data_IF_044359638916
#
_entry.id   IF_044359638916
#
_cell.length_a   1.000
_cell.length_b   1.000
_cell.length_c   1.000
_cell.angle_alpha   90.00
_cell.angle_beta   90.00
_cell.angle_gamma   90.00
#
_symmetry.space_group_name_H-M   'P 1'
#
loop_
_entity.id
_entity.type
_entity.pdbx_description
1 polymer ?
#
# COMPACT_ATOMS: atom_id res chain seq x y z
N UNK A 1 1.79 5.47 -0.47
CA UNK A 1 2.07 5.17 1.17
C UNK A 1 2.97 4.16 1.15
N UNK A 2 3.28 3.20 0.64
CA UNK A 2 3.93 2.01 0.69
C UNK A 2 6.13 2.61 0.05
N UNK A 3 6.36 3.45 -0.64
CA UNK A 3 7.28 4.27 -0.37
C UNK A 3 7.30 5.17 0.38
N UNK A 4 6.70 5.38 0.74
CA UNK A 4 6.89 6.39 2.15
C UNK A 4 6.98 5.70 3.16
N UNK A 5 6.59 4.59 3.55
CA UNK A 5 6.33 3.58 4.96
C UNK A 5 7.72 2.63 4.77
N UNK A 6 8.34 2.48 3.84
CA UNK A 6 9.56 1.61 3.41
C UNK A 6 10.71 2.64 3.35
N UNK A 7 10.51 3.54 3.31
CA UNK A 7 11.90 4.80 3.14
C UNK A 7 11.46 5.38 4.24
N UNK A 8 10.26 5.32 5.37
CA UNK A 8 10.29 6.02 6.29
C UNK A 8 11.00 5.18 7.49
N UNK A 9 10.99 3.57 7.56
CA UNK A 9 10.97 2.52 8.52
C UNK A 9 12.52 1.84 8.26
N UNK A 10 13.12 2.04 6.81
CA UNK A 10 14.19 0.71 6.71
C UNK A 10 15.76 1.56 5.82
N UNK A 11 16.24 1.93 6.35
CA UNK A 11 17.80 2.03 6.16
C UNK A 11 18.64 1.20 7.26
N UNK A 12 18.65 0.18 6.83
CA UNK A 12 20.21 -0.23 7.89
C UNK A 12 21.18 0.87 7.58
N UNK A 13 21.72 1.31 8.83
CA UNK A 13 23.09 1.69 8.95
C UNK A 13 24.36 1.14 7.98
N UNK A 14 24.23 1.09 7.01
CA UNK A 14 25.07 0.94 5.85
C UNK A 14 26.53 2.20 6.13
N UNK A 15 27.43 1.51 6.44
CA UNK A 15 28.36 2.63 6.43
C UNK A 15 29.03 3.45 4.81
N UNK A 16 29.17 5.11 5.06
CA UNK A 16 28.82 5.73 3.93
C UNK A 16 30.06 5.06 2.73
N UNK A 17 31.24 4.66 3.07
CA UNK A 17 31.87 3.81 2.25
C UNK A 17 31.84 2.42 1.60
N UNK A 18 30.52 1.76 2.52
CA UNK A 18 29.57 0.42 1.56
C UNK A 18 29.20 0.98 0.79
N UNK A 19 28.51 2.32 0.71
CA UNK A 19 27.00 2.49 -0.29
C UNK A 19 28.28 3.60 -1.54
N UNK A 20 29.52 4.17 -1.27
CA UNK A 20 30.31 4.60 -2.03
C UNK A 20 30.67 3.25 -3.15
N UNK A 21 31.44 2.33 -2.19
CA UNK A 21 31.62 0.84 -3.15
C UNK A 21 30.26 0.38 -4.01
N UNK A 22 29.14 0.15 -3.39
CA UNK A 22 28.09 -0.38 -4.51
C UNK A 22 27.66 0.54 -5.41
N UNK A 23 27.74 1.89 -5.28
CA UNK A 23 27.54 3.16 -6.20
C UNK A 23 28.60 2.45 -7.42
N UNK A 24 30.05 2.12 -7.22
CA UNK A 24 30.89 1.95 -7.90
C UNK A 24 31.12 1.02 -8.58
N UNK A 25 30.06 -0.32 -7.92
CA UNK A 25 29.97 -1.27 -8.47
C UNK A 25 28.85 -2.06 -8.39
N UNK A 26 28.21 -2.43 -9.23
CA UNK A 26 27.05 -2.91 -8.68
C UNK A 26 27.06 -4.59 -9.24
N UNK A 27 27.53 -5.48 -8.42
CA UNK A 27 27.64 -6.54 -8.55
C UNK A 27 26.67 -7.19 -8.10
N UNK A 28 25.47 -7.04 -7.76
CA UNK A 28 24.29 -7.83 -7.72
C UNK A 28 24.04 -8.71 -6.32
N UNK A 29 25.43 -8.78 -5.45
CA UNK A 29 25.34 -9.61 -4.15
C UNK A 29 25.66 -8.58 -2.83
N UNK A 30 25.67 -9.54 -2.06
CA UNK A 30 25.84 -8.63 -0.64
C UNK A 30 25.32 -7.22 -0.28
N UNK A 31 25.92 -6.58 0.23
CA UNK A 31 25.22 -5.02 0.49
C UNK A 31 25.18 -4.01 -0.40
N UNK A 32 25.35 -4.46 -1.83
CA UNK A 32 25.00 -3.87 -3.08
C UNK A 32 23.60 -4.62 -3.37
N UNK A 33 23.24 -5.92 -3.60
CA UNK A 33 22.11 -6.36 -3.47
C UNK A 33 20.78 -5.64 -2.20
N UNK A 34 21.39 -5.33 -1.06
CA UNK A 34 20.91 -4.91 -0.33
C UNK A 34 20.34 -3.19 -0.49
N UNK A 35 21.25 -2.27 -0.94
CA UNK A 35 21.20 -0.92 -1.50
C UNK A 35 20.29 -0.84 -2.96
N UNK A 36 20.20 -1.94 -3.72
CA UNK A 36 19.86 -1.38 -5.26
C UNK A 36 19.10 -2.19 -5.34
N UNK A 37 18.32 -3.59 -4.93
CA UNK A 37 17.59 -4.45 -5.11
C UNK A 37 16.81 -4.64 -3.83
N UNK A 38 16.85 -4.90 -2.42
CA UNK A 38 15.96 -5.01 -1.53
C UNK A 38 15.77 -3.51 -0.87
N UNK A 39 16.01 -2.15 -1.22
CA UNK A 39 15.15 -1.11 -0.63
C UNK A 39 14.86 -0.53 -2.06
N UNK A 40 14.28 -1.70 -3.12
CA UNK A 40 12.77 -1.53 -3.62
C UNK A 40 11.67 -2.42 -2.77
N UNK A 41 10.23 -1.31 -2.22
CA UNK A 41 9.58 -1.85 -1.59
C UNK A 41 8.51 -2.95 -2.42
N UNK A 42 9.13 -4.16 -1.89
CA UNK A 42 8.08 -5.39 -2.33
C UNK A 42 6.67 -5.43 -1.26
N UNK A 43 6.59 -4.31 -0.53
CA UNK A 43 5.29 -4.12 0.31
C UNK A 43 4.51 -3.50 -0.33
N UNK A 44 3.24 -4.22 -0.66
CA UNK A 44 1.78 -4.15 -0.87
C UNK A 44 1.62 -3.29 0.11
N UNK A 45 0.39 -2.88 0.03
CA UNK A 45 -0.61 -2.16 1.16
C UNK A 45 -1.29 -3.35 2.12
N UNK A 46 -1.47 -4.56 1.35
CA UNK A 46 -1.98 -5.64 1.89
C UNK A 46 -0.91 -6.39 2.93
N UNK A 47 0.43 -5.84 2.35
CA UNK A 47 1.07 -6.97 3.67
C UNK A 47 1.44 -5.78 5.15
N UNK A 48 0.99 -4.52 5.30
CA UNK A 48 0.95 -3.48 6.11
C UNK A 48 -0.43 -3.81 7.34
N UNK A 49 -1.12 -4.94 6.54
CA UNK A 49 -2.23 -5.58 7.10
C UNK A 49 -3.77 -4.46 7.18
N UNK A 50 -3.01 -3.06 6.29
CA UNK A 50 -4.46 -2.30 5.97
C UNK A 50 -6.22 -3.06 5.04
N UNK A 51 -5.60 -4.07 4.51
CA UNK A 51 -6.56 -4.90 3.64
C UNK A 51 -6.81 -6.46 4.83
N UNK A 52 -6.08 -6.63 5.56
CA UNK A 52 -6.77 -8.22 6.66
C UNK A 52 -7.52 -7.29 7.30
N UNK A 53 -7.25 -5.95 7.82
CA UNK A 53 -7.99 -5.20 8.69
C UNK A 53 -8.91 -4.82 8.46
N UNK A 54 -9.20 -4.34 7.31
CA UNK A 54 -10.58 -4.04 6.32
C UNK A 54 -10.98 -5.30 6.56
N UNK A 55 -11.01 -6.10 6.07
CA UNK A 55 -11.82 -7.41 5.60
C UNK A 55 -12.27 -7.83 6.66
N UNK A 56 -11.66 -8.30 7.79
CA UNK A 56 -12.02 -8.95 8.94
C UNK A 56 -12.96 -8.31 10.00
N UNK A 57 -12.71 -6.62 10.11
CA UNK A 57 -13.66 -5.52 10.16
C UNK A 57 -15.14 -6.29 9.54
N UNK A 58 -15.46 -6.31 8.02
CA UNK A 58 -16.20 -6.00 7.53
C UNK A 58 -17.05 -7.49 7.64
N UNK A 59 -15.74 -8.60 7.87
CA UNK A 59 -16.64 -9.85 7.98
C UNK A 59 -17.20 -9.78 9.31
N UNK A 60 -17.09 -9.36 10.66
CA UNK A 60 -17.62 -9.32 11.71
C UNK A 60 -18.84 -8.34 11.61
N UNK A 61 -18.92 -7.21 10.66
CA UNK A 61 -20.04 -6.48 11.11
C UNK A 61 -20.95 -7.19 9.96
N UNK A 62 -20.82 -7.86 9.13
CA UNK A 62 -21.60 -8.16 8.58
C UNK A 62 -22.16 -10.11 9.22
N UNK A 63 -21.58 -10.60 9.62
CA UNK A 63 -22.04 -11.99 10.73
C UNK A 63 -22.09 -11.90 11.91
N UNK A 64 -22.08 -10.80 12.63
CA UNK A 64 -22.03 -10.49 14.08
C UNK A 64 -22.86 -9.61 14.29
N UNK A 65 -22.67 -8.41 13.67
CA UNK A 65 -23.96 -7.04 13.78
C UNK A 65 -24.72 -7.05 12.27
N UNK A 66 -24.61 -8.20 11.99
CA UNK A 66 -26.60 -8.14 10.93
C UNK A 66 -26.30 -6.96 9.81
N UNK A 67 -25.07 -6.05 9.79
CA UNK A 67 -24.25 -4.97 9.02
C UNK A 67 -24.57 -5.36 7.19
N UNK A 68 -25.44 -5.21 6.73
CA UNK A 68 -25.62 -5.58 5.23
C UNK A 68 -25.45 -4.83 4.06
N UNK A 69 -25.40 -3.75 4.67
CA UNK A 69 -25.73 -2.12 3.71
C UNK A 69 -24.05 -2.00 3.64
N UNK A 70 -23.56 -1.08 1.94
CA UNK A 70 -22.64 -0.92 1.72
C UNK A 70 -21.89 0.09 2.53
N UNK A 71 -23.10 1.40 3.27
CA UNK A 71 -22.68 2.35 3.50
C UNK A 71 -22.48 2.00 5.24
N UNK A 72 -22.89 1.18 5.16
CA UNK A 72 -22.89 0.46 6.84
C UNK A 72 -21.50 -0.25 7.07
N UNK A 73 -20.94 -1.06 5.96
CA UNK A 73 -19.71 -1.56 6.54
C UNK A 73 -18.38 -1.17 5.84
N UNK A 74 -18.62 -0.31 5.20
CA UNK A 74 -17.48 1.03 4.70
C UNK A 74 -16.85 1.33 6.04
N UNK A 75 -17.79 1.92 6.96
CA UNK A 75 -17.23 2.12 8.57
C UNK A 75 -16.23 1.72 9.14
N UNK A 76 -16.60 0.07 8.72
CA UNK A 76 -15.96 -1.05 9.70
C UNK A 76 -14.59 -1.34 9.16
N UNK A 77 -14.93 -1.90 7.86
CA UNK A 77 -13.69 -1.40 6.78
C UNK A 77 -12.40 -0.71 7.18
N UNK A 78 -12.88 0.77 6.91
CA UNK A 78 -11.76 2.02 7.62
C UNK A 78 -11.61 1.78 8.94
N UNK A 79 -12.37 1.43 10.20
CA UNK A 79 -11.69 1.10 11.49
C UNK A 79 -10.96 0.25 11.53
N UNK A 80 -10.83 -0.56 10.82
CA UNK A 80 -10.55 -1.65 10.57
C UNK A 80 -9.04 -1.75 10.45
N UNK A 81 -8.88 -1.16 8.85
CA UNK A 81 -7.61 -0.50 8.51
C UNK A 81 -6.78 0.32 9.36
N UNK A 82 -7.46 1.48 10.33
CA UNK A 82 -7.18 2.18 10.98
C UNK A 82 -6.36 1.48 12.61
N UNK A 83 -6.98 0.29 12.80
CA UNK A 83 -6.28 -0.23 14.40
C UNK A 83 -5.75 -1.35 13.64
N UNK A 84 -5.48 -2.01 12.62
CA UNK A 84 -4.30 -2.84 11.99
C UNK A 84 -3.19 -2.49 11.36
N UNK A 85 -3.09 -1.53 11.01
CA UNK A 85 -1.94 -0.78 10.30
C UNK A 85 -1.52 -0.41 11.79
N UNK A 86 -1.57 0.46 12.77
CA UNK A 86 -0.70 0.43 13.54
C UNK A 86 -0.39 -0.36 14.45
N UNK A 87 -1.22 -1.52 14.35
CA UNK A 87 -0.95 -2.87 15.52
C UNK A 87 0.13 -3.40 15.07
N UNK A 88 -0.02 -3.42 13.03
CA UNK A 88 1.40 -3.94 12.83
C UNK A 88 2.28 -3.54 12.69
N UNK A 89 2.69 -2.30 12.82
CA UNK A 89 3.73 -1.32 12.89
C UNK A 89 4.26 -1.27 14.89
N UNK A 90 3.11 -1.69 15.45
CA UNK A 90 3.73 -1.42 16.83
C UNK A 90 4.39 -3.10 17.09
N UNK A 91 3.60 -3.96 16.57
CA UNK A 91 4.35 -5.36 16.82
C UNK A 91 5.78 -5.10 15.55
N UNK A 92 5.94 -4.96 14.73
CA UNK A 92 7.26 -4.78 14.25
C UNK A 92 8.18 -4.12 14.57
N UNK A 93 7.80 -3.02 15.64
CA UNK A 93 8.68 -1.53 16.13
C UNK A 93 9.53 -2.38 17.29
N UNK A 94 8.85 -3.37 17.93
CA UNK A 94 9.09 -3.70 19.19
C UNK A 94 10.52 -4.24 19.40
N UNK A 95 11.04 -4.18 18.70
CA UNK A 95 12.59 -4.95 18.67
C UNK A 95 13.76 -4.19 19.24
N UNK A 96 14.37 -5.08 19.70
CA UNK A 96 15.86 -4.43 20.34
C UNK A 96 16.72 -3.99 19.43
N UNK A 97 16.72 -2.30 18.67
CA UNK A 97 17.25 -2.14 17.62
C UNK A 97 16.81 -1.06 16.56
N UNK A 98 15.82 -0.56 16.70
CA UNK A 98 15.04 -0.09 15.88
C UNK A 98 13.82 -0.36 14.90
N UNK A 99 13.08 0.20 13.61
CA UNK A 99 12.05 -0.30 12.92
C UNK A 99 12.72 -1.12 11.82
N UNK A 100 12.69 -2.24 11.72
CA UNK A 100 13.37 -3.20 10.51
C UNK A 100 12.73 -3.72 9.88
N UNK A 101 12.85 -3.44 8.38
CA UNK A 101 11.81 -3.35 7.40
C UNK A 101 11.18 -4.94 6.91
N UNK A 102 12.33 -5.44 7.75
CA UNK A 102 11.86 -7.41 7.33
C UNK A 102 10.79 -7.45 8.84
N UNK A 103 11.60 -7.15 9.78
CA UNK A 103 10.25 -7.56 11.07
C UNK A 103 8.78 -6.95 10.92
N UNK A 104 8.90 -5.92 9.96
CA UNK A 104 7.74 -5.18 9.81
C UNK A 104 6.74 -6.05 8.81
N UNK A 105 7.74 -6.49 7.94
CA UNK A 105 7.34 -7.51 6.73
C UNK A 105 6.10 -8.53 7.59
N UNK A 106 7.44 -9.55 8.34
CA UNK A 106 7.09 -10.37 8.69
C UNK A 106 5.85 -9.99 9.57
N UNK A 107 5.16 -9.43 10.31
CA UNK A 107 4.93 -8.99 11.29
C UNK A 107 3.23 -8.60 10.78
N UNK A 108 3.40 -7.86 9.79
CA UNK A 108 2.04 -7.63 8.16
C UNK A 108 1.97 -9.35 7.97
N UNK A 109 2.62 -10.09 7.76
CA UNK A 109 2.19 -11.35 7.54
C UNK A 109 1.46 -12.42 8.09
N UNK A 110 2.38 -12.31 9.10
CA UNK A 110 1.74 -13.51 10.64
C UNK A 110 0.31 -12.77 10.87
N UNK A 111 0.24 -11.54 11.41
CA UNK A 111 -1.14 -10.59 11.60
C UNK A 111 -1.70 -11.21 10.52
N UNK A 112 -1.56 -10.75 8.78
CA UNK A 112 -2.50 -10.79 7.96
C UNK A 112 -2.86 -12.07 7.97
N UNK A 113 -2.42 -12.98 7.73
CA UNK A 113 -2.55 -14.28 7.68
C UNK A 113 -3.46 -14.94 8.97
N UNK A 114 -3.24 -14.67 10.42
CA UNK A 114 -4.27 -14.84 11.64
C UNK A 114 -5.45 -14.05 11.12
N UNK A 115 -5.85 -12.59 10.94
CA UNK A 115 -7.06 -12.09 10.12
C UNK A 115 -7.69 -12.69 9.15
N UNK A 116 -7.44 -13.02 8.15
CA UNK A 116 -7.71 -14.00 7.49
C UNK A 116 -8.12 -15.41 7.68
N UNK A 117 -7.71 -16.01 8.96
CA UNK A 117 -7.94 -17.13 8.86
C UNK A 117 -9.63 -17.05 9.83
N UNK A 118 -9.90 -15.66 10.54
CA UNK A 118 -10.45 -15.32 11.20
C UNK A 118 -11.89 -15.05 9.71
N UNK A 119 -11.46 -14.37 9.36
CA UNK A 119 -12.63 -14.23 8.42
C UNK A 119 -13.09 -15.13 7.20
N UNK A 120 -11.88 -15.82 7.30
CA UNK A 120 -12.54 -17.18 6.74
C UNK A 120 -13.30 -18.03 7.32
N UNK A 121 -13.18 -18.17 8.53
CA UNK A 121 -14.19 -18.88 9.27
C UNK A 121 -15.62 -18.34 9.16
N UNK A 122 -15.44 -16.72 9.57
CA UNK A 122 -16.94 -16.09 9.72
C UNK A 122 -17.62 -16.43 8.34
N UNK A 123 -17.25 -15.89 7.03
CA UNK A 123 -17.40 -16.67 5.66
C UNK A 123 -18.31 -18.03 5.12
N UNK A 124 -17.16 -18.86 6.17
CA UNK A 124 -17.71 -20.76 5.96
C UNK A 124 -19.14 -20.14 6.97
N UNK A 125 -19.51 -19.87 7.97
CA UNK A 125 -20.37 -19.92 8.77
C UNK A 125 -21.50 -19.28 8.58
N UNK A 126 -21.30 -17.78 7.64
CA UNK A 126 -22.41 -17.36 7.09
C UNK A 126 -22.38 -16.93 6.29
N UNK A 127 -23.65 -17.56 5.02
CA UNK A 127 -23.56 -17.20 3.51
C UNK A 127 -23.78 -15.81 3.48
N UNK A 128 -24.19 -14.95 3.72
CA UNK A 128 -24.70 -13.48 3.70
C UNK A 128 -22.93 -12.81 3.85
N UNK A 129 -22.48 -13.05 4.68
CA UNK A 129 -20.67 -12.63 5.10
C UNK A 129 -19.89 -13.34 3.44
N UNK A 130 -20.14 -14.36 3.20
CA UNK A 130 -19.94 -14.98 2.13
C UNK A 130 -20.14 -14.10 0.86
N UNK A 131 -20.94 -14.47 0.77
CA UNK A 131 -21.72 -13.33 -0.71
C UNK A 131 -21.39 -11.59 -0.68
N UNK A 132 -21.39 -11.04 0.39
CA UNK A 132 -20.90 -9.88 0.51
C UNK A 132 -19.27 -9.70 0.62
N UNK A 133 -18.55 -10.86 1.47
CA UNK A 133 -16.87 -10.66 1.18
C UNK A 133 -16.87 -11.12 -0.07
N UNK A 134 -17.42 -11.91 -1.03
CA UNK A 134 -17.02 -12.05 -2.00
C UNK A 134 -17.50 -11.16 -3.16
N UNK A 135 -18.41 -10.09 -2.85
CA UNK A 135 -18.19 -8.79 -3.91
C UNK A 135 -17.34 -7.86 -3.27
N UNK A 136 -16.98 -7.72 -2.15
CA UNK A 136 -16.60 -6.31 -1.47
C UNK A 136 -14.97 -7.17 -1.98
N UNK A 137 -14.39 -8.31 -1.65
CA UNK A 137 -13.12 -8.35 -2.23
C UNK A 137 -12.73 -8.64 -4.10
N UNK A 138 -13.69 -8.60 -5.32
CA UNK A 138 -13.67 -8.43 -5.86
C UNK A 138 -12.90 -7.28 -6.50
N UNK A 139 -12.99 -6.32 -5.72
CA UNK A 139 -12.74 -4.50 -5.55
C UNK A 139 -13.42 -4.20 -6.86
N UNK A 140 -14.91 -3.50 -6.74
CA UNK A 140 -15.79 -2.99 -7.46
C UNK A 140 -16.22 -1.29 -7.32
N UNK A 141 -16.06 -0.30 -8.37
CA UNK A 141 -16.40 1.07 -8.82
C UNK A 141 -18.10 0.58 -8.35
N UNK A 142 -19.05 -0.08 -9.00
CA UNK A 142 -20.40 -0.67 -9.04
C UNK A 142 -20.79 -0.18 -7.84
N UNK A 143 -21.82 0.29 -7.89
CA UNK A 143 -23.27 0.72 -6.21
C UNK A 143 -22.23 1.80 -5.75
N UNK A 144 -20.81 2.56 -5.76
CA UNK A 144 -20.06 3.28 -4.89
C UNK A 144 -20.71 4.91 -5.48
N UNK A 145 -21.65 4.90 -4.95
CA UNK A 145 -21.96 6.42 -4.69
C UNK A 145 -21.71 7.83 -4.41
N UNK A 146 -22.18 8.69 -4.57
CA UNK A 146 -22.04 10.00 -3.59
C UNK A 146 -21.94 10.08 -2.35
N UNK A 147 -23.07 9.12 -1.67
CA UNK A 147 -23.68 8.85 -0.75
C UNK A 147 -22.10 8.08 0.47
N UNK A 148 -21.41 7.26 -0.04
CA UNK A 148 -20.29 6.18 0.08
C UNK A 148 -18.70 7.31 0.20
N UNK A 149 -18.72 8.10 -1.33
CA UNK A 149 -17.77 8.76 -1.41
C UNK A 149 -17.91 10.03 -0.37
N UNK A 150 -18.39 10.51 -0.31
CA UNK A 150 -18.76 11.98 0.19
C UNK A 150 -18.51 12.28 1.92
N UNK A 151 -18.66 11.11 2.47
CA UNK A 151 -18.34 10.84 3.87
C UNK A 151 -16.97 10.49 4.22
N UNK A 152 -16.33 9.67 3.73
CA UNK A 152 -14.62 8.96 3.34
C UNK A 152 -13.81 10.38 2.74
N UNK A 153 -14.64 11.00 2.02
CA UNK A 153 -13.53 12.07 1.40
C UNK A 153 -12.63 13.32 2.25
N UNK A 154 -13.03 13.70 3.09
CA UNK A 154 -12.07 14.49 4.09
C UNK A 154 -10.99 13.50 4.84
N UNK A 155 -11.34 12.62 5.01
CA UNK A 155 -10.08 11.58 5.11
C UNK A 155 -9.32 11.10 4.64
N UNK A 156 -9.57 10.95 3.23
CA UNK A 156 -8.63 11.20 2.09
C UNK A 156 -8.15 12.20 1.61
N UNK A 157 -8.47 13.35 2.03
CA UNK A 157 -8.16 14.79 1.78
C UNK A 157 -6.77 15.45 3.13
N UNK A 158 -6.86 14.18 4.36
CA UNK A 158 -6.23 14.68 5.20
C UNK A 158 -4.60 13.48 4.75
N UNK A 159 -5.77 12.34 4.62
CA UNK A 159 -4.18 11.68 4.09
C UNK A 159 -3.18 12.14 2.82
N UNK A 160 -4.03 12.83 1.90
CA UNK A 160 -3.09 13.18 1.10
C UNK A 160 -2.36 14.85 1.41
N UNK A 161 -2.68 15.39 2.12
CA UNK A 161 -2.01 16.70 2.37
C UNK A 161 -0.90 15.71 3.36
N UNK A 162 -1.10 15.31 4.13
CA UNK A 162 -0.07 13.76 5.11
C UNK A 162 1.16 13.54 4.02
N UNK A 163 0.27 12.95 3.11
CA UNK A 163 1.88 12.25 2.20
C UNK A 163 2.54 13.41 1.75
N UNK A 164 1.79 14.55 1.01
CA UNK A 164 2.48 15.46 0.49
C UNK A 164 3.66 16.14 1.44
N UNK A 165 3.33 16.81 2.79
CA UNK A 165 3.99 17.19 3.80
C UNK A 165 4.73 16.46 3.90
N UNK A 166 5.11 15.06 3.62
CA UNK A 166 5.90 13.98 4.16
C UNK A 166 6.86 13.83 2.99
N UNK A 167 6.32 14.15 1.93
CA UNK A 167 7.22 14.22 0.44
C UNK A 167 8.75 14.31 0.71
N UNK A 168 9.12 15.81 0.83
CA UNK A 168 10.15 16.24 0.49
C UNK A 168 11.54 15.62 1.65
N UNK A 169 10.51 14.90 3.11
CA UNK A 169 11.49 14.23 4.30
C UNK A 169 11.80 13.21 3.39
N UNK A 170 11.06 12.54 2.76
CA UNK A 170 10.95 11.39 2.78
C UNK A 170 12.45 11.13 2.08
N UNK A 171 12.90 11.92 0.91
CA UNK A 171 14.18 11.70 0.14
C UNK A 171 15.46 11.85 1.29
N UNK A 172 15.50 12.56 2.08
CA UNK A 172 16.16 12.78 3.27
C UNK A 172 16.24 11.40 4.07
N UNK A 173 15.17 10.92 4.59
CA UNK A 173 14.91 9.69 5.70
C UNK A 173 15.54 8.59 4.65
N UNK A 174 15.32 8.20 3.02
CA UNK A 174 15.67 7.35 2.46
C UNK A 174 17.63 7.35 2.35
N UNK A 175 18.00 8.29 2.79
CA UNK A 175 19.31 8.25 2.73
C UNK A 175 20.11 7.76 4.53
N UNK A 176 18.67 7.16 5.66
CA UNK A 176 19.58 7.08 6.62
C UNK A 176 18.81 7.87 7.51
N UNK A 177 18.34 7.35 9.04
CA UNK A 177 17.43 7.94 10.50
C UNK A 177 18.85 9.55 10.88
N UNK A 178 20.06 8.78 11.02
CA UNK A 178 21.45 9.97 10.93
C UNK A 178 21.97 10.79 10.40
N UNK A 179 21.66 10.41 8.78
CA UNK A 179 21.97 11.60 7.82
C UNK A 179 21.10 12.11 7.96
N UNK A 180 19.99 11.93 7.44
CA UNK A 180 18.52 12.83 7.11
C UNK A 180 18.40 13.78 8.74
N UNK A 181 18.86 13.45 9.99
CA UNK A 181 18.91 14.44 11.53
C UNK A 181 19.82 15.56 11.12
N UNK A 182 21.05 15.33 10.70
CA UNK A 182 22.15 15.91 10.01
C UNK A 182 21.60 17.21 9.20
N UNK A 183 20.77 16.69 7.90
CA UNK A 183 20.07 17.37 7.29
C UNK A 183 18.77 18.19 7.32
N UNK A 184 18.89 18.16 8.63
CA UNK A 184 17.55 18.87 9.43
C UNK A 184 16.17 18.68 9.02
N UNK A 185 15.93 17.16 8.94
CA UNK A 185 14.80 16.52 8.84
C UNK A 185 14.29 15.66 10.02
N UNK A 186 13.22 15.80 10.34
CA UNK A 186 12.58 15.62 11.39
C UNK A 186 12.01 14.15 11.40
N UNK A 187 12.49 13.09 11.72
CA UNK A 187 12.46 12.12 11.13
C UNK A 187 11.02 11.09 12.10
N UNK A 188 10.66 11.38 13.27
CA UNK A 188 9.60 11.20 13.94
C UNK A 188 7.95 12.14 13.90
N UNK A 189 8.62 13.39 12.85
CA UNK A 189 7.27 14.00 12.51
C UNK A 189 7.28 13.15 10.97
N UNK A 190 8.10 12.79 10.27
CA UNK A 190 7.66 12.09 8.89
C UNK A 190 7.11 11.02 9.18
N UNK A 191 7.37 10.11 10.20
CA UNK A 191 6.96 9.02 10.33
C UNK A 191 5.23 8.87 10.75
N UNK A 192 4.85 9.91 11.77
CA UNK A 192 3.46 10.09 11.86
C UNK A 192 2.84 10.74 10.69
N UNK A 193 3.21 11.31 9.99
CA UNK A 193 2.48 11.96 8.14
C UNK A 193 2.53 10.61 7.69
N UNK A 194 3.66 9.99 7.60
CA UNK A 194 3.44 8.47 6.88
C UNK A 194 2.19 7.29 7.00
N UNK A 195 1.88 7.40 8.69
CA UNK A 195 0.48 6.95 9.59
C UNK A 195 -0.25 7.28 9.05
N UNK A 196 -0.76 8.76 9.15
CA UNK A 196 -1.47 9.59 8.66
C UNK A 196 -1.97 9.08 7.35
N UNK A 197 -0.97 9.46 5.99
CA UNK A 197 -1.26 8.63 4.96
C UNK A 197 -1.91 7.58 4.68
N UNK A 198 -1.87 6.51 5.48
CA UNK A 198 -2.93 5.09 6.06
C UNK A 198 -4.10 5.25 5.59
N UNK A 199 -4.57 7.29 6.09
CA UNK A 199 -6.10 6.97 5.83
C UNK A 199 -6.45 7.25 4.20
N UNK A 200 -5.67 7.11 3.35
CA UNK A 200 -6.15 7.26 2.06
C UNK A 200 -6.32 5.97 1.64
N UNK A 201 -5.23 4.77 2.26
CA UNK A 201 -5.16 3.53 1.34
C UNK A 201 -6.27 2.64 2.45
N UNK A 202 -6.68 3.02 3.81
CA UNK A 202 -7.87 2.39 4.33
C UNK A 202 -9.15 3.30 3.31
N UNK A 203 -9.31 4.52 3.49
CA UNK A 203 -10.52 5.02 2.47
C UNK A 203 -10.78 4.33 1.67
N UNK A 204 -10.18 4.17 0.67
CA UNK A 204 -9.38 3.67 -0.98
C UNK A 204 -10.10 2.42 -0.29
N UNK A 205 -9.39 1.59 0.20
CA UNK A 205 -9.62 0.07 0.56
C UNK A 205 -11.46 0.14 0.82
N UNK A 206 -11.75 0.88 1.60
CA UNK A 206 -13.20 0.58 2.13
C UNK A 206 -13.95 1.01 1.16
N UNK A 207 -13.78 2.07 -0.20
CA UNK A 207 -15.24 2.20 -0.27
C UNK A 207 -14.96 1.20 -1.70
N UNK A 208 -13.74 0.83 -2.39
CA UNK A 208 -13.98 0.46 -3.56
C UNK A 208 -13.16 -1.62 -3.24
N UNK A 209 -13.21 -1.96 -2.37
CA UNK A 209 -12.16 -2.85 -1.89
C UNK A 209 -10.65 -3.09 -1.99
N UNK A 210 -10.31 -4.55 -1.76
CA UNK A 210 -9.12 -4.72 -2.10
C UNK A 210 -8.46 -4.38 -3.54
N UNK A 211 -7.64 -3.34 -4.26
CA UNK A 211 -7.36 -3.30 -5.28
C UNK A 211 -5.67 -3.36 -5.13
N UNK A 212 -5.42 -4.73 -5.99
CA UNK A 212 -4.20 -5.39 -6.05
C UNK A 212 -3.18 -4.43 -7.20
N UNK A 213 -1.99 -4.15 -7.03
CA UNK A 213 -0.93 -4.04 -8.04
C UNK A 213 -1.27 -2.03 -8.28
N UNK A 214 -2.12 -1.52 -7.75
CA UNK A 214 -2.33 0.02 -8.42
C UNK A 214 -1.27 0.42 -7.51
N UNK A 215 -0.88 0.22 -5.93
CA UNK A 215 -0.32 0.95 -5.16
C UNK A 215 1.13 0.47 -5.24
N UNK A 216 1.30 -0.45 -6.10
CA UNK A 216 2.88 -1.04 -6.14
C UNK A 216 3.43 -0.49 -7.68
N UNK A 217 2.18 -0.77 -8.64
CA UNK A 217 2.98 -0.59 -10.11
C UNK A 217 3.20 0.77 -10.67
N UNK A 218 1.94 2.03 -9.99
CA UNK A 218 1.93 3.48 -10.12
C UNK A 218 2.65 3.98 -9.74
N UNK A 219 3.43 3.60 -8.08
CA UNK A 219 4.73 5.01 -8.16
C UNK A 219 6.21 4.39 -9.08
N UNK A 220 5.87 3.10 -8.89
CA UNK A 220 7.33 2.45 -9.94
C UNK A 220 7.54 3.33 -11.40
N UNK A 221 6.12 3.13 -12.15
CA UNK A 221 5.76 4.13 -13.24
C UNK A 221 6.20 5.34 -13.47
N UNK A 222 5.46 5.90 -12.27
CA UNK A 222 5.96 7.26 -11.37
C UNK A 222 7.41 7.88 -11.84
N UNK A 223 8.36 7.10 -10.73
CA UNK A 223 9.63 6.87 -11.10
C UNK A 223 10.12 6.93 -11.73
N UNK A 224 9.82 5.92 -13.13
CA UNK A 224 10.35 5.79 -14.53
C UNK A 224 10.36 7.49 -15.01
N UNK A 225 9.42 8.20 -14.91
CA UNK A 225 8.86 9.42 -15.68
C UNK A 225 9.61 10.43 -15.49
N UNK A 226 9.25 10.63 -14.10
CA UNK A 226 9.88 12.13 -13.32
C UNK A 226 11.40 11.45 -12.58
N UNK A 227 11.89 10.11 -12.30
CA UNK A 227 13.02 10.34 -11.50
C UNK A 227 12.94 9.82 -10.19
N UNK A 228 13.91 9.93 -9.13
CA UNK A 228 13.72 8.80 -7.82
C UNK A 228 13.33 9.71 -6.64
N UNK A 229 13.11 11.24 -7.52
CA UNK A 229 12.10 12.48 -6.52
C UNK A 229 11.06 12.13 -6.08
N UNK A 230 11.04 11.71 -4.54
CA UNK A 230 9.60 11.72 -3.88
C UNK A 230 8.94 12.43 -4.19
N UNK A 231 8.83 13.45 -3.93
CA UNK A 231 7.30 14.60 -4.50
C UNK A 231 6.95 14.68 -5.75
N UNK A 232 8.05 14.23 -6.91
CA UNK A 232 7.28 14.00 -8.10
C UNK A 232 6.33 12.71 -8.30
N UNK A 233 7.27 12.01 -7.79
CA UNK A 233 6.35 10.59 -7.12
C UNK A 233 5.09 10.76 -6.92
N UNK A 234 4.68 11.18 -6.23
CA UNK A 234 3.48 11.64 -5.40
C UNK A 234 3.05 12.03 -5.97
N UNK A 235 2.89 13.22 -6.63
CA UNK A 235 2.37 14.17 -7.76
C UNK A 235 1.83 13.66 -8.89
N UNK A 236 2.87 12.82 -9.42
CA UNK A 236 2.20 11.81 -11.04
C UNK A 236 1.50 10.78 -10.11
N UNK A 237 1.21 10.32 -8.63
CA UNK A 237 0.97 8.84 -8.31
C UNK A 237 -0.49 9.11 -8.13
N UNK A 238 -0.73 10.84 -7.79
CA UNK A 238 -2.17 11.23 -7.67
C UNK A 238 -2.71 11.42 -8.81
N UNK A 239 -2.23 11.84 -10.17
CA UNK A 239 -2.76 11.67 -11.54
C UNK A 239 -2.82 10.01 -11.99
N UNK A 240 -1.66 9.63 -11.72
CA UNK A 240 -1.67 8.37 -12.72
C UNK A 240 -2.61 6.81 -11.99
N UNK A 241 -2.69 7.23 -10.70
CA UNK A 241 -3.59 6.19 -9.84
C UNK A 241 -5.38 6.44 -10.66
N UNK A 242 -5.55 7.06 -10.53
CA UNK A 242 -7.20 7.15 -10.80
C UNK A 242 -7.55 7.10 -12.67
N UNK A 243 -6.01 7.35 -13.29
CA UNK A 243 -6.14 7.17 -14.59
C UNK A 243 -6.19 5.79 -14.82
N UNK A 244 -5.64 5.23 -14.32
CA UNK A 244 -5.26 3.74 -14.69
C UNK A 244 -6.86 2.61 -14.11
N UNK A 245 -7.30 3.15 -13.05
CA UNK A 245 -8.53 2.57 -12.37
C UNK A 245 -9.63 3.19 -13.45
N UNK A 246 -9.70 3.72 -14.05
CA UNK A 246 -10.74 4.67 -15.06
C UNK A 246 -10.51 3.87 -16.25
N UNK A 247 -9.40 3.55 -16.72
CA UNK A 247 -8.96 2.82 -17.93
C UNK A 247 -9.19 0.89 -17.61
N UNK A 248 -9.14 0.84 -16.22
CA UNK A 248 -9.34 -0.67 -15.55
C UNK A 248 -10.78 -0.55 -15.81
N UNK A 249 -11.34 0.40 -15.10
CA UNK A 249 -13.14 0.38 -15.46
C UNK A 249 -13.46 -0.01 -16.70
N UNK A 250 -13.03 0.51 -17.86
CA UNK A 250 -13.71 1.12 -18.85
C UNK A 250 -13.19 -0.07 -19.62
N UNK A 251 -11.92 -1.12 -20.04
CA UNK A 251 -11.42 -2.46 -20.21
C UNK A 251 -12.20 -3.08 -19.82
N UNK A 252 -12.77 -3.53 -18.70
CA UNK A 252 -13.81 -4.22 -18.00
C UNK A 252 -15.37 -4.75 -18.06
N UNK A 253 -15.78 -3.22 -18.88
CA UNK A 253 -17.02 -3.11 -19.23
C UNK A 253 -17.00 -3.01 -20.65
N UNK A 254 -15.74 -2.89 -21.39
CA UNK A 254 -15.69 -3.29 -22.95
C UNK A 254 -15.85 -5.03 -23.57
N UNK A 255 -14.57 -5.82 -22.43
CA UNK A 255 -14.31 -6.61 -22.89
C UNK A 255 -15.43 -8.09 -23.19
N UNK A 256 -16.32 -8.00 -21.58
CA UNK A 256 -17.34 -8.73 -21.72
C UNK A 256 -18.84 -8.60 -21.47
N UNK A 257 -19.31 -7.77 -22.39
CA UNK A 257 -20.45 -7.48 -22.32
C UNK A 257 -21.15 -8.78 -22.20
N UNK A 258 -22.16 -8.86 -21.33
CA UNK A 258 -22.62 -8.28 -20.45
C UNK A 258 -22.86 -8.43 -18.77
N UNK A 259 -21.87 -9.31 -18.91
CA UNK A 259 -21.44 -8.98 -17.14
C UNK A 259 -20.20 -7.91 -17.03
N UNK A 260 -19.98 -7.17 -15.65
CA UNK A 260 -19.60 -6.45 -15.58
C UNK A 260 -18.10 -6.94 -14.61
N UNK A 261 -16.81 -6.83 -15.18
CA UNK A 261 -15.76 -7.62 -14.10
C UNK A 261 -15.43 -6.45 -13.55
N UNK A 262 -14.88 -6.83 -12.29
CA UNK A 262 -14.82 -5.98 -11.00
C UNK A 262 -13.28 -5.11 -11.02
N UNK A 263 -13.41 -3.78 -10.92
CA UNK A 263 -11.60 -3.13 -11.41
C UNK A 263 -10.60 -4.23 -10.72
N UNK A 264 -10.88 -4.77 -9.46
CA UNK A 264 -9.97 -5.26 -9.03
C UNK A 264 -9.43 -6.35 -9.88
N UNK A 265 -9.98 -7.22 -10.52
CA UNK A 265 -9.81 -8.50 -11.55
C UNK A 265 -8.99 -7.72 -12.39
N UNK A 266 -9.03 -6.76 -13.21
CA UNK A 266 -8.48 -6.07 -14.72
C UNK A 266 -6.75 -5.06 -13.85
N UNK A 267 -6.86 -4.96 -13.05
CA UNK A 267 -6.22 -4.35 -12.69
C UNK A 267 -4.75 -5.33 -12.40
N UNK A 268 -5.03 -6.15 -11.64
CA UNK A 268 -3.48 -7.55 -11.56
C UNK A 268 -3.62 -8.04 -13.43
N UNK A 269 -3.83 -7.96 -13.95
CA UNK A 269 -3.73 -8.35 -15.73
C UNK A 269 -3.48 -7.96 -16.41
N UNK A 270 -3.17 -6.11 -15.97
CA UNK A 270 -2.66 -5.34 -16.99
C UNK A 270 -1.36 -4.88 -15.86
N UNK A 271 -1.52 -4.89 -14.76
CA UNK A 271 -0.55 -4.86 -13.28
C UNK A 271 0.66 -5.34 -13.86
N UNK A 272 0.75 -7.08 -13.56
CA UNK A 272 1.40 -7.99 -13.57
C UNK A 272 2.21 -7.64 -15.14
N UNK A 273 1.78 -7.93 -15.61
CA UNK A 273 2.70 -7.75 -17.51
C UNK A 273 3.60 -6.26 -16.89
N UNK A 274 2.97 -5.24 -16.82
CA UNK A 274 3.86 -4.08 -16.55
C UNK A 274 4.90 -4.22 -15.65
N UNK A 275 4.57 -4.89 -14.33
CA UNK A 275 5.61 -5.26 -13.37
C UNK A 275 6.63 -6.20 -14.21
N UNK A 276 6.07 -7.59 -14.55
CA UNK A 276 7.38 -8.04 -14.91
C UNK A 276 8.16 -7.47 -16.07
N UNK A 277 7.80 -6.57 -17.05
CA UNK A 277 8.30 -6.23 -18.20
C UNK A 277 9.35 -4.78 -17.58
N UNK A 278 8.55 -3.97 -16.67
CA UNK A 278 10.18 -3.17 -15.79
C UNK A 278 10.88 -4.21 -14.93
N UNK A 279 10.65 -5.21 -14.48
CA UNK A 279 11.66 -6.02 -13.89
C UNK A 279 13.30 -6.77 -15.14
N UNK A 280 12.24 -7.10 -15.81
CA UNK A 280 13.03 -7.40 -16.99
C UNK A 280 14.24 -6.59 -17.91
N UNK A 281 13.55 -5.29 -17.80
CA UNK A 281 14.70 -4.10 -18.37
C UNK A 281 15.38 -3.27 -17.48
N UNK A 282 15.35 -3.26 -15.53
CA UNK A 282 15.86 -3.12 -14.99
C UNK A 282 17.03 -3.84 -14.68
N UNK A 283 17.00 -5.20 -15.56
CA UNK A 283 18.53 -6.26 -15.40
C UNK A 283 18.85 -5.82 -16.99
N UNK A 284 18.35 -5.45 -17.61
CA UNK A 284 19.00 -4.81 -19.14
C UNK A 284 19.75 -3.26 -19.11
N UNK A 285 19.63 -2.37 -18.38
CA UNK A 285 20.13 -1.29 -17.96
C UNK A 285 21.26 -1.27 -17.31
N UNK A 286 21.63 -2.57 -17.13
CA UNK A 286 23.20 -2.98 -15.97
C UNK A 286 24.39 -3.73 -16.83
N UNK A 287 24.27 -3.23 -18.41
CA UNK A 287 25.26 -3.43 -19.12
C UNK A 287 25.67 -2.40 -19.59
#
# INVERSE_FOLDING_TARGET
>A
MLLLLSVAVGAKNIPLATVLAALAENTGQGDAYVVWDLRVPLADPGILGVNAGAAVFVAVAIALLGVTSVQGYVWFAFAGALVVTPAVYAIGSGGRGGIDAVQLTLAGVALGALLQGIVMGLTLLDPGAFDAMRSWNAGSSVGRGWDVLLPVLPFLGIGLVAAALAAPSLNAVALGDDLARSLGAHVTRTRVLVILAVLLAGGATAIAGPIAFVGLMVPHVARWIVGPDQRWIIACTVLLAPSLMLAADVLGRVLLGPGEIPVGVVTPLVGGPVLILLVRRLKASGL
#
